data_IF_917393860020
#
_entry.id   IF_917393860020
#
_cell.length_a   1.000
_cell.length_b   1.000
_cell.length_c   1.000
_cell.angle_alpha   90.00
_cell.angle_beta   90.00
_cell.angle_gamma   90.00
#
_symmetry.space_group_name_H-M   'P 1'
#
loop_
_entity.id
_entity.type
_entity.pdbx_description
1 polymer ?
#
# COMPACT_ATOMS: atom_id res chain seq x y z
N UNK A 1 13.29 30.74 30.44
CA UNK A 1 13.80 29.68 29.77
C UNK A 1 13.18 28.34 29.39
N UNK A 2 11.89 28.57 29.25
CA UNK A 2 11.20 27.19 29.37
C UNK A 2 10.15 26.53 27.88
N UNK A 3 9.97 27.97 27.48
CA UNK A 3 8.75 27.83 26.30
C UNK A 3 9.33 27.68 25.03
N UNK A 4 10.64 27.65 24.66
CA UNK A 4 10.85 27.22 23.27
C UNK A 4 11.42 25.99 23.08
N UNK A 5 12.11 25.27 24.04
CA UNK A 5 11.50 24.04 24.53
C UNK A 5 11.08 22.48 23.92
N UNK A 6 9.72 23.42 25.16
CA UNK A 6 8.35 22.70 24.59
C UNK A 6 7.95 23.16 23.30
N UNK A 7 7.48 24.14 22.50
CA UNK A 7 7.01 24.27 21.27
C UNK A 7 8.26 23.19 20.15
N UNK A 8 9.54 22.89 20.52
CA UNK A 8 10.69 22.44 20.04
C UNK A 8 10.30 20.71 19.81
N UNK A 9 9.84 19.98 21.34
CA UNK A 9 9.35 18.72 21.41
C UNK A 9 8.07 18.04 20.77
N UNK A 10 6.63 19.50 20.84
CA UNK A 10 5.68 19.47 20.37
C UNK A 10 6.18 19.34 18.70
N UNK A 11 6.34 20.25 17.73
CA UNK A 11 7.06 20.23 17.01
C UNK A 11 7.45 19.14 16.37
N UNK A 12 8.60 18.33 17.06
CA UNK A 12 8.98 16.88 16.67
C UNK A 12 8.18 15.87 16.55
N UNK A 13 7.13 16.06 17.96
CA UNK A 13 6.15 15.03 18.12
C UNK A 13 4.98 14.89 17.10
N UNK A 14 4.67 16.07 16.53
CA UNK A 14 3.71 15.82 15.17
C UNK A 14 4.32 15.94 14.01
N UNK A 15 5.65 16.03 13.68
CA UNK A 15 6.28 15.19 12.32
C UNK A 15 5.98 14.04 12.28
N UNK A 16 6.64 13.68 13.65
CA UNK A 16 6.53 11.62 14.07
C UNK A 16 5.32 11.32 14.01
N UNK A 17 4.64 11.89 14.50
CA UNK A 17 3.10 11.33 14.30
C UNK A 17 2.75 11.20 12.48
N UNK A 18 2.60 12.36 12.27
CA UNK A 18 2.30 12.60 10.68
C UNK A 18 3.08 11.82 9.71
N UNK A 19 4.63 11.49 10.41
CA UNK A 19 5.37 10.59 9.35
C UNK A 19 4.76 8.84 9.92
N UNK A 20 4.32 8.51 11.07
CA UNK A 20 4.03 7.64 11.62
C UNK A 20 2.77 7.16 10.54
N UNK A 21 1.63 7.90 10.08
CA UNK A 21 0.69 8.15 10.17
C UNK A 21 0.16 7.91 8.43
N UNK A 22 1.36 8.62 8.15
CA UNK A 22 1.49 8.41 6.58
C UNK A 22 2.48 6.66 6.10
N UNK A 23 3.22 6.79 6.81
CA UNK A 23 3.84 5.09 6.64
C UNK A 23 2.88 4.09 6.79
N UNK A 24 1.96 4.13 7.62
CA UNK A 24 0.60 3.04 8.13
C UNK A 24 -0.06 3.56 7.00
N UNK A 25 -0.75 4.63 6.38
CA UNK A 25 -1.31 4.90 5.09
C UNK A 25 -0.75 3.85 4.05
N UNK A 26 0.23 4.13 3.27
CA UNK A 26 1.09 3.84 2.75
C UNK A 26 1.52 2.16 2.63
N UNK A 27 1.60 2.01 3.75
CA UNK A 27 1.62 0.08 3.79
C UNK A 27 0.55 -0.36 3.85
N UNK A 28 -0.74 -0.03 4.08
CA UNK A 28 -2.12 -0.80 3.97
C UNK A 28 -2.34 0.03 2.36
N UNK A 29 -2.26 0.73 1.32
CA UNK A 29 -2.75 0.82 0.17
C UNK A 29 -2.07 -0.01 -0.57
N UNK A 30 -0.43 -0.60 -0.25
CA UNK A 30 0.16 -1.41 -0.74
C UNK A 30 -0.33 -2.52 -0.97
N UNK A 31 -0.78 -3.02 0.07
CA UNK A 31 -1.36 -4.66 0.74
C UNK A 31 -2.40 -4.54 -0.05
N UNK A 32 -3.35 -3.72 -0.11
CA UNK A 32 -4.73 -3.40 -0.60
C UNK A 32 -4.46 -3.33 -2.44
N UNK A 33 -3.43 -2.66 -2.74
CA UNK A 33 -3.13 -2.74 -4.22
C UNK A 33 -2.54 -4.00 -4.72
N UNK A 34 -1.92 -4.56 -4.07
CA UNK A 34 -1.40 -5.77 -3.89
C UNK A 34 -2.19 -6.83 -4.55
N UNK A 35 -3.31 -6.85 -3.20
CA UNK A 35 -4.36 -8.07 -3.67
C UNK A 35 -5.69 -7.60 -4.50
N UNK A 36 -5.86 -6.35 -4.73
CA UNK A 36 -6.69 -6.22 -6.11
C UNK A 36 -6.00 -6.58 -7.19
N UNK A 37 -4.83 -6.64 -7.41
CA UNK A 37 -3.96 -6.82 -8.36
C UNK A 37 -3.64 -8.40 -8.88
N UNK A 38 -3.93 -9.15 -7.71
CA UNK A 38 -3.79 -10.69 -8.15
C UNK A 38 -5.30 -10.90 -8.24
N UNK A 39 -5.91 -10.26 -7.98
CA UNK A 39 -7.44 -11.18 -8.72
C UNK A 39 -7.87 -10.58 -10.38
N UNK A 40 -7.09 -9.30 -10.39
CA UNK A 40 -7.12 -9.17 -12.04
C UNK A 40 -6.37 -9.90 -12.90
N UNK A 41 -4.79 -10.85 -11.74
CA UNK A 41 -3.59 -10.89 -13.05
C UNK A 41 -4.41 -12.74 -13.10
N UNK A 42 -5.50 -13.08 -11.92
CA UNK A 42 -5.65 -14.43 -11.82
C UNK A 42 -7.20 -14.24 -12.81
N UNK A 43 -7.57 -13.85 -13.50
CA UNK A 43 -8.71 -13.44 -14.49
C UNK A 43 -8.23 -14.20 -15.94
N UNK A 44 -8.89 -14.83 -16.33
CA UNK A 44 -8.44 -14.74 -18.16
C UNK A 44 -8.32 -13.77 -18.91
N UNK A 45 -8.63 -12.44 -18.71
CA UNK A 45 -8.57 -11.68 -19.37
C UNK A 45 -7.21 -11.01 -19.07
N UNK A 46 -6.71 -10.41 -20.14
CA UNK A 46 -5.06 -9.40 -20.04
C UNK A 46 -5.52 -8.76 -19.00
N UNK A 47 -4.43 -8.67 -17.69
CA UNK A 47 -4.12 -7.60 -16.57
C UNK A 47 -3.30 -6.63 -17.15
N UNK A 48 -3.73 -5.26 -17.31
CA UNK A 48 -3.17 -4.17 -17.65
C UNK A 48 -3.08 -2.97 -16.71
N UNK A 49 -1.90 -2.27 -16.52
CA UNK A 49 -2.05 -0.99 -15.38
C UNK A 49 -3.12 -0.18 -15.41
N UNK A 50 -3.82 -0.23 -16.61
CA UNK A 50 -5.09 0.80 -16.41
C UNK A 50 -6.41 0.10 -15.84
N UNK A 51 -6.69 -1.13 -15.81
CA UNK A 51 -7.71 -2.19 -15.22
C UNK A 51 -7.08 -2.16 -13.48
N UNK A 52 -6.27 -2.10 -13.32
CA UNK A 52 -5.92 -2.32 -11.81
C UNK A 52 -6.04 -0.95 -11.54
N UNK A 53 -5.57 0.30 -11.65
CA UNK A 53 -6.03 1.03 -11.37
C UNK A 53 -7.41 2.11 -11.29
N UNK A 54 -8.01 1.88 -12.45
CA UNK A 54 -9.39 1.65 -12.57
C UNK A 54 -10.36 1.06 -11.18
N UNK A 55 -9.88 -0.25 -10.58
CA UNK A 55 -10.23 -0.89 -9.44
C UNK A 55 -9.71 -0.39 -8.66
N UNK A 56 -8.49 0.28 -7.80
CA UNK A 56 -7.48 0.00 -6.85
C UNK A 56 -8.07 1.25 -6.39
N UNK A 57 -7.98 2.29 -7.21
CA UNK A 57 -8.28 4.03 -6.76
C UNK A 57 -8.76 4.49 -6.31
N UNK A 58 -9.93 4.71 -7.28
CA UNK A 58 -11.12 4.76 -6.61
C UNK A 58 -11.88 4.40 -5.40
N UNK A 59 -11.55 3.61 -4.70
CA UNK A 59 -11.62 2.69 -3.48
C UNK A 59 -11.06 3.30 -2.50
N UNK A 60 -9.63 3.64 -2.91
CA UNK A 60 -8.94 4.30 -1.64
C UNK A 60 -9.15 5.77 -1.22
N UNK A 61 -9.91 6.40 -2.66
CA UNK A 61 -9.84 8.00 -2.75
C UNK A 61 -11.21 8.25 -1.97
N UNK A 62 -11.60 7.92 -0.70
CA UNK A 62 -12.53 8.13 -0.32
C UNK A 62 -12.73 9.71 0.50
N UNK A 63 -11.06 10.12 0.66
CA UNK A 63 -11.08 11.30 0.89
C UNK A 63 -10.52 12.25 -0.28
N UNK A 64 -10.51 12.19 -1.56
CA UNK A 64 -10.22 12.57 -2.79
C UNK A 64 -8.73 13.73 -2.79
N UNK A 65 -7.87 13.23 -1.33
CA UNK A 65 -6.55 13.79 -1.79
C UNK A 65 -4.90 13.28 -2.90
N UNK A 66 -5.05 14.09 -3.67
CA UNK A 66 -3.90 14.08 -4.91
C UNK A 66 -2.81 13.48 -4.60
N UNK A 67 -2.50 13.34 -2.95
CA UNK A 67 -1.19 12.73 -2.71
C UNK A 67 -1.65 11.12 -2.73
N UNK A 68 -3.20 10.40 -2.09
CA UNK A 68 -3.49 9.28 -1.90
C UNK A 68 -3.33 8.56 -3.62
N UNK A 69 -3.56 9.37 -4.62
CA UNK A 69 -4.17 9.47 -6.18
C UNK A 69 -2.61 8.73 -6.48
N UNK A 70 -1.64 9.70 -6.54
CA UNK A 70 -0.13 9.64 -6.61
C UNK A 70 0.43 8.38 -6.24
N UNK A 71 0.33 8.30 -4.98
CA UNK A 71 0.78 6.94 -4.36
C UNK A 71 0.41 5.88 -4.49
N UNK A 72 -1.23 5.55 -5.03
CA UNK A 72 -1.81 4.66 -5.55
C UNK A 72 -1.36 4.26 -7.14
N UNK A 73 -1.11 4.86 -8.35
CA UNK A 73 -0.98 4.69 -9.06
C UNK A 73 0.74 4.56 -9.31
N UNK A 74 1.84 5.20 -8.26
CA UNK A 74 3.15 4.81 -8.50
C UNK A 74 3.11 3.02 -8.03
N UNK A 75 2.51 2.60 -6.64
CA UNK A 75 2.43 1.26 -6.41
C UNK A 75 2.00 0.40 -7.78
N UNK A 76 1.22 0.50 -8.30
CA UNK A 76 0.68 0.09 -9.35
C UNK A 76 1.40 -0.11 -10.92
N UNK A 77 1.95 0.97 -11.08
CA UNK A 77 3.04 0.67 -11.68
C UNK A 77 4.31 0.15 -11.66
N UNK A 78 4.34 0.15 -10.34
CA UNK A 78 6.57 -0.63 -9.65
C UNK A 78 5.30 -2.09 -9.77
N UNK A 79 4.35 -2.58 -9.77
CA UNK A 79 4.43 -3.95 -9.61
C UNK A 79 3.53 -4.12 -11.53
N UNK A 80 2.86 -3.70 -11.75
CA UNK A 80 2.55 -4.18 -13.28
C UNK A 80 3.44 -4.09 -14.76
N UNK A 81 4.84 -2.87 -14.10
CA UNK A 81 6.10 -2.94 -15.04
C UNK A 81 6.66 -3.81 -14.82
N UNK A 82 6.68 -4.48 -13.70
CA UNK A 82 7.46 -5.50 -13.61
C UNK A 82 7.24 -6.72 -13.71
N UNK A 83 7.76 -7.75 -14.78
CA UNK A 83 6.66 -8.91 -14.98
C UNK A 83 7.73 -10.13 -13.97
N UNK A 84 8.54 -9.77 -13.17
CA UNK A 84 9.12 -10.39 -12.33
C UNK A 84 7.84 -10.33 -10.55
N UNK A 85 7.64 -9.18 -10.74
CA UNK A 85 6.20 -8.74 -9.74
C UNK A 85 5.13 -9.17 -9.63
N UNK A 86 4.56 -9.46 -11.35
CA UNK A 86 3.83 -10.25 -11.47
C UNK A 86 3.39 -11.45 -11.50
N UNK A 87 4.78 -11.98 -11.72
CA UNK A 87 4.68 -13.49 -11.55
C UNK A 87 4.42 -13.92 -10.07
N UNK A 88 5.16 -13.45 -9.20
CA UNK A 88 5.72 -13.20 -7.49
C UNK A 88 4.14 -13.73 -7.43
N UNK A 89 2.91 -12.01 -7.98
CA UNK A 89 1.80 -12.18 -7.55
C UNK A 89 0.93 -13.11 -8.07
N UNK A 90 0.68 -13.59 -8.87
CA UNK A 90 0.33 -14.76 -9.77
C UNK A 90 0.49 -16.58 -9.20
N UNK A 91 1.61 -16.68 -8.72
CA UNK A 91 2.09 -17.63 -8.32
C UNK A 91 1.56 -18.05 -6.59
N UNK A 92 0.90 -16.91 -5.73
CA UNK A 92 0.59 -17.02 -4.92
C UNK A 92 -0.72 -17.32 -4.59
N UNK A 93 -1.54 -18.42 -3.57
CA UNK A 93 -2.97 -18.87 -3.91
C UNK A 93 -3.52 -17.95 -3.06
N UNK A 94 -3.53 -17.45 -1.60
CA UNK A 94 -4.15 -16.81 -0.96
C UNK A 94 -3.44 -16.00 -0.55
N UNK A 95 -4.29 -14.93 -0.43
CA UNK A 95 -4.64 -13.29 0.19
C UNK A 95 -4.18 -13.90 2.19
N UNK A 96 -3.22 -12.46 2.24
CA UNK A 96 -2.89 -12.61 3.87
C UNK A 96 -1.32 -12.01 4.39
N UNK A 97 -0.99 -12.47 5.42
CA UNK A 97 0.45 -11.94 5.78
C UNK A 97 1.59 -11.75 4.25
N UNK A 98 1.19 -12.53 3.48
CA UNK A 98 2.48 -12.80 2.11
C UNK A 98 2.25 -11.08 1.51
N UNK A 99 1.10 -10.64 1.79
CA UNK A 99 0.84 -9.50 0.68
C UNK A 99 1.66 -8.31 1.61
N UNK A 100 1.75 -8.06 2.88
CA UNK A 100 2.22 -7.53 3.56
C UNK A 100 3.96 -7.76 3.45
N UNK A 101 4.66 -9.14 3.49
CA UNK A 101 5.83 -9.61 3.48
C UNK A 101 6.29 -8.86 1.91
N UNK A 102 5.16 -9.20 0.95
CA UNK A 102 5.67 -8.74 -0.36
C UNK A 102 5.69 -7.03 -0.83
N UNK A 103 5.07 -6.44 -0.22
CA UNK A 103 4.83 -4.99 0.48
C UNK A 103 6.43 -4.37 1.46
N UNK A 104 6.88 -5.09 1.85
CA UNK A 104 7.82 -4.96 2.78
C UNK A 104 9.44 -4.96 1.69
N UNK A 105 9.27 -6.19 1.26
CA UNK A 105 10.54 -6.71 0.48
C UNK A 105 10.83 -6.56 -1.26
N UNK A 106 9.45 -6.63 -1.66
CA UNK A 106 9.76 -6.11 -3.08
C UNK A 106 9.00 -5.11 -3.58
N UNK A 107 8.20 -4.16 -3.28
CA UNK A 107 7.59 -3.07 -3.57
C UNK A 107 8.60 -1.95 -2.11
N UNK A 108 9.73 -0.61 -2.94
CA UNK A 108 10.35 -0.49 -2.17
C UNK A 108 10.31 0.39 -0.26
N UNK A 109 11.23 0.34 0.15
CA UNK A 109 10.75 0.24 1.64
C UNK A 109 10.26 1.35 2.13
N UNK A 110 10.44 2.55 0.92
CA UNK A 110 9.40 3.62 0.95
C UNK A 110 7.77 3.05 1.47
N UNK A 111 7.19 1.89 1.21
CA UNK A 111 5.80 2.08 1.43
C UNK A 111 5.41 1.26 2.64
N UNK A 112 6.15 0.21 3.16
CA UNK A 112 5.92 -0.52 4.13
C UNK A 112 7.57 -1.49 4.79
N UNK A 113 8.03 -0.05 5.41
CA UNK A 113 9.61 -0.02 5.80
C UNK A 113 9.52 -1.67 6.88
N UNK A 114 8.71 -1.68 8.23
CA UNK A 114 8.64 -2.63 9.38
C UNK A 114 7.70 -3.88 8.66
N UNK A 115 7.31 -4.39 8.33
CA UNK A 115 6.13 -5.11 7.16
C UNK A 115 4.68 -4.44 8.28
N UNK A 116 3.81 -4.76 8.16
CA UNK A 116 2.69 -4.92 8.78
C UNK A 116 1.52 -6.14 9.11
N UNK A 117 1.13 -5.92 10.26
CA UNK A 117 0.27 -7.35 10.78
C UNK A 117 -0.88 -6.36 11.29
N UNK A 118 -1.78 -6.33 10.45
CA UNK A 118 -3.23 -6.12 10.71
C UNK A 118 -4.28 -7.45 10.34
N UNK A 119 -4.54 -8.12 12.03
CA UNK A 119 -5.21 -9.46 11.42
C UNK A 119 -7.16 -9.04 11.16
N UNK A 120 -7.04 -7.82 11.26
CA UNK A 120 -8.16 -7.18 11.03
C UNK A 120 -8.73 -6.90 9.18
N UNK A 121 -7.63 -6.23 8.60
CA UNK A 121 -7.10 -5.72 7.40
C UNK A 121 -7.09 -7.31 6.81
N UNK A 122 -6.44 -8.16 7.11
CA UNK A 122 -6.06 -9.54 6.47
C UNK A 122 -7.41 -10.15 6.27
N UNK A 123 -8.25 -10.21 7.58
CA UNK A 123 -9.85 -10.99 7.12
C UNK A 123 -10.70 -10.27 6.17
N UNK A 124 -10.20 -8.79 6.08
CA UNK A 124 -10.98 -8.14 4.76
C UNK A 124 -10.61 -8.26 3.67
N UNK A 125 -8.96 -8.58 3.29
CA UNK A 125 -8.66 -8.73 2.18
C UNK A 125 -9.07 -10.09 1.67
N UNK A 126 -9.21 -11.32 2.25
CA UNK A 126 -9.71 -12.51 2.37
C UNK A 126 -11.00 -12.54 1.58
N UNK A 127 -11.74 -11.65 1.76
CA UNK A 127 -13.51 -11.25 1.67
C UNK A 127 -13.60 -10.50 0.13
N UNK A 128 -12.32 -9.73 -0.24
CA UNK A 128 -12.48 -8.96 -1.80
C UNK A 128 -12.36 -10.15 -2.33
#
# INVERSE_FOLDING_TARGET
>A
MTDLSMRVILSVLSALTAITVAKKLNCRMCIYITSVTKKIVDQPTMATAEKVMAYACPRLMRENSPSVRKVCMNIIREIMDSRILVRKIKIKKRLGRWTSFFCSRELSIKYCPDGFNDPKLFNELSKV
#
